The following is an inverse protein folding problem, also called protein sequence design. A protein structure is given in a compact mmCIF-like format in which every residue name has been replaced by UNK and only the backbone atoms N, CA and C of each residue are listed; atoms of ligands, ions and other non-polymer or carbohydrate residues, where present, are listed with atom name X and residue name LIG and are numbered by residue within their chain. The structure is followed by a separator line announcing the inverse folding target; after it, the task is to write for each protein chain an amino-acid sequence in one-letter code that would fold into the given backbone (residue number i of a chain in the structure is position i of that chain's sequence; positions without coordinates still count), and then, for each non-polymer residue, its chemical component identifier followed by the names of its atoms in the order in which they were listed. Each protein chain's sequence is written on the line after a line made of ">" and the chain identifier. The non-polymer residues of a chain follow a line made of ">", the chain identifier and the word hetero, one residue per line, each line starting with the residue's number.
data_IF_730377353435
#
_entry.id   IF_730377353435
#
_cell.length_a   1.000
_cell.length_b   1.000
_cell.length_c   1.000
_cell.angle_alpha   90.00
_cell.angle_beta   90.00
_cell.angle_gamma   90.00
#
_symmetry.space_group_name_H-M   'P 1'
#
loop_
_entity.id
_entity.type
_entity.pdbx_description
1 polymer ?
#
# COMPACT_ATOMS: atom_id res chain seq x y z
N UNK A 1 13.30 6.55 -13.28
CA UNK A 1 13.30 5.70 -12.12
C UNK A 1 12.89 6.12 -10.89
N UNK A 2 11.84 6.12 -10.16
CA UNK A 2 11.72 6.44 -8.62
C UNK A 2 12.80 5.67 -7.91
N UNK A 3 12.92 6.63 -6.86
CA UNK A 3 13.40 6.43 -6.06
C UNK A 3 13.20 6.97 -4.70
N UNK A 4 13.76 6.03 -3.73
CA UNK A 4 13.15 6.40 -1.81
C UNK A 4 14.13 5.35 -1.01
N UNK A 5 14.19 5.99 -0.07
CA UNK A 5 14.72 5.42 1.42
C UNK A 5 13.70 4.34 2.38
N UNK A 6 12.60 4.50 1.98
CA UNK A 6 11.66 3.50 2.07
C UNK A 6 10.61 2.88 1.28
N UNK A 7 10.08 1.91 1.32
CA UNK A 7 9.15 1.00 0.61
C UNK A 7 7.72 2.25 0.34
N UNK A 8 7.09 2.98 1.33
CA UNK A 8 6.66 4.11 1.28
C UNK A 8 6.37 4.73 0.31
N UNK A 9 7.90 5.70 0.53
CA UNK A 9 8.11 6.64 0.15
C UNK A 9 8.10 6.07 -1.97
N UNK A 10 8.65 4.92 -2.06
CA UNK A 10 8.08 4.39 -3.21
C UNK A 10 6.99 4.35 -4.14
N UNK A 11 6.25 3.88 -3.16
CA UNK A 11 4.27 3.83 -3.08
C UNK A 11 4.00 5.18 -3.48
N UNK A 12 4.29 6.15 -2.44
CA UNK A 12 3.75 7.70 -2.57
C UNK A 12 4.56 8.08 -3.85
N UNK A 13 5.17 8.28 -4.30
CA UNK A 13 6.12 8.91 -5.63
C UNK A 13 5.35 8.02 -6.52
N UNK A 14 5.19 6.82 -6.98
CA UNK A 14 4.47 6.33 -8.24
C UNK A 14 3.12 6.52 -7.88
N UNK A 15 2.11 6.79 -6.27
CA UNK A 15 0.82 7.34 -6.62
C UNK A 15 1.22 8.90 -7.26
N UNK A 16 2.11 9.42 -7.36
CA UNK A 16 1.87 11.11 -7.77
C UNK A 16 2.38 10.93 -9.29
N UNK A 17 3.22 9.95 -9.76
CA UNK A 17 3.72 9.85 -11.14
C UNK A 17 2.96 9.46 -11.82
N UNK A 18 2.09 8.32 -11.46
CA UNK A 18 1.49 7.68 -12.55
C UNK A 18 0.34 7.34 -11.64
N UNK A 19 -0.79 7.92 -11.03
CA UNK A 19 -1.98 8.01 -10.41
C UNK A 19 -2.91 6.91 -11.13
N UNK A 20 -2.83 7.02 -12.23
CA UNK A 20 -4.43 6.22 -12.97
C UNK A 20 -3.58 4.87 -13.96
N UNK A 21 -2.45 5.04 -13.41
CA UNK A 21 -1.93 3.66 -14.43
C UNK A 21 -2.31 1.56 -13.45
N UNK A 22 -2.34 1.12 -13.80
CA UNK A 22 -2.92 -0.14 -13.23
C UNK A 22 -1.89 -0.29 -12.56
N UNK A 23 -1.88 -0.94 -11.52
CA UNK A 23 -1.02 -1.60 -10.76
C UNK A 23 -1.13 -3.38 -10.06
N UNK A 24 -1.84 -3.36 -9.50
CA UNK A 24 -2.61 -4.17 -9.25
C UNK A 24 -3.97 -5.00 -9.82
N UNK A 25 -3.64 -6.50 -10.39
CA UNK A 25 -5.09 -7.53 -10.23
C UNK A 25 -5.17 -8.43 -9.89
N UNK A 26 -6.27 -8.97 -9.09
CA UNK A 26 -6.32 -10.58 -8.39
C UNK A 26 -7.17 -11.34 -9.36
N UNK A 27 -7.47 -12.75 -8.70
CA UNK A 27 -7.42 -13.64 -9.31
C UNK A 27 -9.38 -13.83 -10.12
N UNK A 28 -10.08 -12.55 -9.07
CA UNK A 28 -11.54 -12.12 -9.60
C UNK A 28 -11.19 -11.12 -10.29
N UNK A 29 -10.35 -10.72 -10.91
CA UNK A 29 -10.17 -9.23 -11.95
C UNK A 29 -10.13 -7.88 -11.06
N UNK A 30 -10.73 -7.75 -9.88
CA UNK A 30 -10.24 -6.58 -9.47
C UNK A 30 -9.21 -5.50 -9.45
N UNK A 31 -9.01 -4.59 -10.04
CA UNK A 31 -8.24 -3.69 -10.56
C UNK A 31 -7.60 -3.00 -9.38
N UNK A 32 -6.62 -2.42 -9.04
CA UNK A 32 -6.37 -1.15 -8.19
C UNK A 32 -5.72 -0.16 -9.26
N UNK A 33 -5.45 0.91 -9.14
CA UNK A 33 -4.47 2.05 -9.65
C UNK A 33 -3.42 2.40 -8.77
N UNK A 34 -2.40 2.82 -8.78
CA UNK A 34 -1.44 3.09 -7.93
C UNK A 34 -2.23 4.16 -6.62
N UNK A 35 -2.93 5.36 -7.23
CA UNK A 35 -3.53 5.73 -6.13
C UNK A 35 -4.58 5.44 -5.37
N UNK A 36 -5.24 4.37 -5.77
CA UNK A 36 -6.71 3.47 -5.28
C UNK A 36 -5.33 2.79 -3.96
N UNK A 37 -4.20 2.22 -4.53
CA UNK A 37 -3.46 1.26 -3.39
C UNK A 37 -2.91 2.07 -2.75
N UNK A 38 -2.32 2.93 -2.74
CA UNK A 38 -1.84 4.21 -1.43
C UNK A 38 -3.03 4.72 -0.69
N UNK A 39 -4.19 4.92 -1.20
CA UNK A 39 -5.00 5.07 -0.38
C UNK A 39 -5.72 3.75 0.56
N UNK A 40 -5.25 3.04 -0.07
CA UNK A 40 -5.82 1.38 0.89
C UNK A 40 -5.19 1.41 1.68
N UNK A 41 -3.95 1.58 1.26
CA UNK A 41 -2.78 1.28 2.35
C UNK A 41 -3.00 2.20 3.53
N UNK A 42 -2.99 3.78 3.27
CA UNK A 42 -3.21 4.55 4.02
C UNK A 42 -4.22 4.22 5.46
N UNK A 43 -5.79 3.77 4.69
CA UNK A 43 -6.40 2.90 5.78
C UNK A 43 -5.95 2.07 6.58
N UNK A 44 -5.56 0.83 5.90
CA UNK A 44 -5.33 -0.43 6.62
C UNK A 44 -4.24 0.22 7.68
N UNK A 45 -3.00 1.07 7.31
CA UNK A 45 -2.12 1.86 8.40
C UNK A 45 -2.86 2.60 9.38
N UNK A 46 -3.82 3.21 9.14
CA UNK A 46 -5.16 3.68 10.09
C UNK A 46 -5.57 2.92 10.84
N UNK A 47 -6.35 1.91 10.78
CA UNK A 47 -6.90 0.59 11.37
C UNK A 47 -5.62 0.24 12.24
N UNK A 48 -4.49 -0.09 11.68
CA UNK A 48 -2.98 -0.75 12.59
C UNK A 48 -2.91 0.30 13.62
N UNK A 49 -2.35 1.70 13.18
CA UNK A 49 -2.36 2.70 14.44
C UNK A 49 -3.31 2.82 15.44
N UNK A 50 -4.83 2.60 15.09
CA UNK A 50 -6.07 2.56 16.38
C UNK A 50 -5.46 1.24 17.07
N UNK A 51 -5.15 0.38 16.56
CA UNK A 51 -4.67 -0.82 17.62
C UNK A 51 -3.48 -0.72 18.13
N UNK A 52 -2.64 0.68 18.02
CA UNK A 52 -1.31 0.69 18.91
C UNK A 52 -0.21 0.16 18.29
N UNK A 53 -0.27 -0.42 17.08
CA UNK A 53 1.12 -0.74 16.27
C UNK A 53 1.71 1.03 15.72
N UNK A 54 2.63 0.79 15.75
CA UNK A 54 3.38 1.74 15.39
C UNK A 54 5.18 1.61 14.94
N UNK A 55 5.98 2.24 15.29
CA UNK A 55 7.77 1.83 14.35
C UNK A 55 7.99 0.64 15.61
N UNK A 56 8.62 0.03 15.18
CA UNK A 56 9.45 -1.19 15.71
C UNK A 56 8.30 -2.18 15.99
N UNK A 57 7.13 -2.22 16.09
CA UNK A 57 5.97 -3.27 15.76
C UNK A 57 6.02 -4.32 15.02
N UNK A 58 5.99 -5.21 15.17
CA UNK A 58 5.64 -6.74 14.53
C UNK A 58 4.60 -7.06 13.98
N UNK A 59 3.91 -7.38 13.13
CA UNK A 59 2.58 -7.60 12.42
C UNK A 59 2.57 -9.16 11.64
N UNK A 60 1.95 -10.05 12.69
CA UNK A 60 2.05 -11.40 11.48
C UNK A 60 0.73 -11.05 10.95
N UNK A 61 1.39 -11.49 9.53
CA UNK A 61 -0.28 -11.69 8.88
C UNK A 61 -0.26 -13.49 7.87
N UNK A 62 -1.63 -14.04 8.31
CA UNK A 62 -1.93 -14.85 7.34
C UNK A 62 -3.28 -14.68 6.26
N UNK A 63 -3.12 -15.16 5.29
CA UNK A 63 -3.42 -15.16 4.29
C UNK A 63 -4.31 -16.51 3.49
N UNK A 64 -5.39 -16.91 2.98
CA UNK A 64 -5.04 -17.81 2.28
C UNK A 64 -4.90 -17.82 0.91
N UNK A 65 -4.00 -19.25 0.71
CA UNK A 65 -3.70 -19.04 -0.34
C UNK A 65 -4.43 -19.54 -1.45
#
# INVERSE_FOLDING_TARGET
>A
MIQGRTLWELVEKRAQESPDALFLTDEGKRTMTFAEYRSAAERAAAGLAAMGVGEDTPVTWQLPT
#
